data_IF_417917297498
#
_entry.id   IF_417917297498
#
_cell.length_a   1.000
_cell.length_b   1.000
_cell.length_c   1.000
_cell.angle_alpha   90.00
_cell.angle_beta   90.00
_cell.angle_gamma   90.00
#
_symmetry.space_group_name_H-M   'P 1'
#
loop_
_entity.id
_entity.type
_entity.pdbx_description
1 polymer ?
#
# COMPACT_ATOMS: atom_id res chain seq x y z
N UNK A 1 3.70 -20.24 3.38
CA UNK A 1 4.55 -18.89 2.29
C UNK A 1 3.77 -18.69 1.15
N UNK A 2 3.38 -17.26 0.84
CA UNK A 2 2.72 -17.23 -0.73
C UNK A 2 3.66 -17.56 -2.06
N UNK A 3 3.56 -17.35 -3.12
CA UNK A 3 4.62 -17.21 -4.69
C UNK A 3 4.94 -15.70 -4.19
N UNK A 4 5.83 -15.44 -4.75
CA UNK A 4 5.99 -14.25 -5.42
C UNK A 4 4.80 -13.63 -6.32
N UNK A 5 4.94 -12.02 -6.14
CA UNK A 5 3.90 -11.16 -7.48
C UNK A 5 4.47 -10.13 -7.83
N UNK A 6 4.17 -9.59 -8.75
CA UNK A 6 4.57 -8.56 -9.17
C UNK A 6 3.49 -7.85 -9.56
N UNK A 7 3.68 -6.42 -9.69
CA UNK A 7 2.77 -5.22 -10.53
C UNK A 7 3.83 -4.13 -10.56
N UNK A 8 3.36 -2.78 -11.46
CA UNK A 8 4.07 -1.72 -11.41
C UNK A 8 3.23 -0.80 -10.68
N UNK A 9 3.92 0.16 -9.89
CA UNK A 9 3.39 1.32 -9.31
C UNK A 9 3.72 2.52 -10.37
N UNK A 10 2.76 3.14 -10.56
CA UNK A 10 3.33 4.84 -11.44
C UNK A 10 2.74 5.80 -10.17
N UNK A 11 3.98 6.67 -10.76
CA UNK A 11 3.20 7.97 -9.72
C UNK A 11 3.74 9.20 -11.41
N UNK A 12 2.28 9.71 -10.91
CA UNK A 12 2.47 11.28 -11.86
C UNK A 12 2.39 12.15 -11.00
N UNK A 13 3.05 13.29 -11.33
CA UNK A 13 2.99 14.63 -10.82
C UNK A 13 2.79 16.06 -11.53
N UNK A 14 1.39 16.33 -10.88
CA UNK A 14 0.67 17.26 -11.07
C UNK A 14 0.90 18.43 -10.54
N UNK A 15 1.77 19.10 -9.71
CA UNK A 15 1.93 19.72 -8.18
C UNK A 15 2.58 21.01 -8.88
N UNK A 16 2.66 21.39 -10.34
CA UNK A 16 3.63 22.25 -11.07
C UNK A 16 5.34 22.70 -10.76
N UNK A 17 5.56 21.59 -9.55
CA UNK A 17 6.86 21.84 -9.63
C UNK A 17 7.63 20.14 -8.94
N UNK A 18 9.15 20.82 -9.00
CA UNK A 18 9.39 18.91 -8.65
C UNK A 18 8.77 18.62 -6.83
N UNK A 19 8.57 17.44 -6.89
CA UNK A 19 8.35 16.67 -5.72
C UNK A 19 8.54 15.41 -5.37
N UNK A 20 9.56 15.53 -4.27
CA UNK A 20 9.45 14.29 -3.50
C UNK A 20 8.52 13.45 -3.34
N UNK A 21 7.96 12.01 -3.57
CA UNK A 21 7.08 11.43 -3.57
C UNK A 21 7.74 10.47 -2.42
N UNK A 22 7.15 9.51 -1.47
CA UNK A 22 7.23 8.17 -0.71
C UNK A 22 6.18 7.55 -0.88
N UNK A 23 6.26 6.53 -1.47
CA UNK A 23 5.50 5.26 -1.54
C UNK A 23 5.67 3.96 -0.30
N UNK A 24 4.77 3.69 0.26
CA UNK A 24 4.76 2.83 1.45
C UNK A 24 3.50 2.44 0.85
N UNK A 25 4.45 0.43 1.06
CA UNK A 25 3.15 -0.46 0.45
C UNK A 25 3.35 -1.47 2.26
N UNK A 26 1.62 -1.91 2.45
CA UNK A 26 1.24 -2.33 3.62
C UNK A 26 0.19 -3.46 3.41
N UNK A 27 0.55 -4.68 4.33
CA UNK A 27 -0.44 -5.78 4.35
C UNK A 27 -1.11 -5.57 5.53
N UNK A 28 -2.76 -5.30 5.45
CA UNK A 28 -3.84 -5.36 5.97
C UNK A 28 -4.32 -6.56 5.63
N UNK A 29 -5.50 -6.50 7.25
CA UNK A 29 -6.37 -7.87 7.62
C UNK A 29 -7.72 -6.81 8.48
N UNK A 30 -8.50 -6.94 7.20
CA UNK A 30 -9.43 -5.69 7.06
C UNK A 30 -10.97 -6.65 7.00
N UNK A 31 -11.88 -6.22 8.09
CA UNK A 31 -12.94 -6.87 8.04
C UNK A 31 -14.27 -5.99 8.05
N UNK A 32 -15.34 -6.04 6.90
CA UNK A 32 -16.49 -5.21 6.62
C UNK A 32 -17.85 -5.75 7.46
N UNK A 33 -18.14 -4.65 8.55
CA UNK A 33 -19.51 -5.36 9.18
C UNK A 33 -20.36 -4.50 8.71
N UNK A 34 -21.88 -4.83 7.83
CA UNK A 34 -22.62 -4.61 7.10
C UNK A 34 -23.97 -3.44 8.22
N UNK A 35 -23.43 -4.46 9.04
CA UNK A 35 -24.87 -3.71 10.31
C UNK A 35 -24.65 -2.32 10.72
N UNK A 36 -23.23 -2.19 10.83
CA UNK A 36 -22.95 -0.64 11.16
C UNK A 36 -22.32 0.17 9.71
N UNK A 37 -22.04 -0.38 8.57
CA UNK A 37 -21.68 0.02 7.69
C UNK A 37 -19.94 0.73 7.79
N UNK A 38 -19.27 0.01 9.00
CA UNK A 38 -18.03 0.33 9.27
C UNK A 38 -16.66 -0.79 8.58
N UNK A 39 -15.50 -0.28 8.59
CA UNK A 39 -14.51 -1.28 8.50
C UNK A 39 -13.22 -1.14 9.04
N UNK A 40 -12.53 -2.60 9.68
CA UNK A 40 -11.72 -2.65 10.99
C UNK A 40 -10.80 -3.39 10.38
N UNK A 41 -9.29 -2.65 10.96
CA UNK A 41 -8.10 -3.04 10.58
C UNK A 41 -7.45 -4.22 11.59
N UNK A 42 -7.77 -5.28 11.50
CA UNK A 42 -7.32 -6.34 12.50
C UNK A 42 -5.67 -6.56 12.59
N UNK A 43 -5.38 -6.41 11.53
CA UNK A 43 -3.62 -6.72 11.33
C UNK A 43 -3.06 -5.69 10.52
N UNK A 44 -1.70 -5.30 10.61
CA UNK A 44 -1.36 -4.03 9.92
C UNK A 44 0.47 -4.39 9.90
N UNK A 45 0.66 -5.04 8.74
CA UNK A 45 2.34 -4.92 8.59
C UNK A 45 2.52 -3.84 7.35
N UNK A 46 3.66 -3.41 7.92
CA UNK A 46 4.62 -3.17 7.03
C UNK A 46 5.32 -3.11 5.82
N UNK A 47 5.42 -3.30 4.59
CA UNK A 47 6.26 -4.19 3.55
C UNK A 47 7.45 -3.32 2.86
N UNK A 48 7.04 -3.05 2.23
CA UNK A 48 7.97 -1.90 1.51
C UNK A 48 7.97 -0.55 1.54
N UNK A 49 9.01 0.41 1.26
CA UNK A 49 9.28 1.84 1.15
C UNK A 49 10.20 1.90 0.44
N UNK A 50 9.59 3.32 -0.55
CA UNK A 50 11.08 4.02 -1.70
C UNK A 50 10.11 5.35 -1.87
N UNK A 51 11.21 6.18 -2.56
CA UNK A 51 11.18 7.52 -2.50
C UNK A 51 11.48 7.62 -3.93
N UNK A 52 11.00 8.73 -4.86
CA UNK A 52 11.40 9.67 -5.64
C UNK A 52 11.14 10.89 -6.23
N UNK A 53 12.10 11.67 -6.84
CA UNK A 53 11.47 13.24 -7.40
C UNK A 53 11.28 13.06 -8.18
N UNK A 54 9.96 13.83 -8.91
CA UNK A 54 9.62 13.87 -10.17
C UNK A 54 9.34 15.71 -10.45
N UNK A 55 9.64 15.77 -11.81
CA UNK A 55 9.49 17.34 -12.34
C UNK A 55 7.93 17.26 -12.72
N UNK A 56 7.51 17.96 -13.15
CA UNK A 56 6.02 18.71 -13.00
C UNK A 56 5.96 17.56 -14.17
N UNK A 57 4.94 17.38 -14.38
CA UNK A 57 3.75 16.54 -15.60
C UNK A 57 5.10 15.16 -15.94
N UNK A 58 5.87 14.74 -15.07
CA UNK A 58 6.99 13.60 -15.23
C UNK A 58 5.58 12.58 -14.49
N UNK A 59 5.21 11.13 -15.87
CA UNK A 59 5.20 10.51 -15.13
C UNK A 59 6.83 9.44 -14.64
N UNK A 60 6.56 8.12 -13.89
CA UNK A 60 7.70 7.26 -13.22
C UNK A 60 6.73 6.05 -13.50
N UNK A 61 7.48 5.24 -13.63
CA UNK A 61 6.86 3.63 -13.64
C UNK A 61 8.12 2.79 -12.58
N UNK A 62 7.73 2.08 -11.80
CA UNK A 62 8.05 1.64 -10.50
C UNK A 62 7.77 -0.41 -10.80
N UNK A 63 8.57 -1.31 -11.39
CA UNK A 63 8.34 -2.67 -10.77
C UNK A 63 8.53 -2.99 -9.75
N UNK A 64 7.24 -3.70 -8.82
CA UNK A 64 7.20 -3.70 -7.81
C UNK A 64 6.97 -4.96 -7.46
N UNK A 65 8.08 -6.06 -6.96
CA UNK A 65 7.95 -7.54 -6.64
C UNK A 65 7.25 -7.47 -5.21
N UNK A 66 6.76 -8.71 -4.48
CA UNK A 66 6.19 -9.25 -3.19
C UNK A 66 5.95 -10.19 -2.78
N UNK A 67 6.20 -10.51 -1.41
CA UNK A 67 6.05 -12.12 -1.02
C UNK A 67 4.96 -11.64 0.13
N UNK A 68 3.52 -12.43 0.13
CA UNK A 68 2.87 -12.68 1.55
C UNK A 68 3.01 -13.76 2.01
N UNK A 69 3.78 -13.58 3.46
CA UNK A 69 4.04 -15.06 4.21
C UNK A 69 3.03 -16.04 5.09
N UNK A 70 2.31 -14.90 5.31
CA UNK A 70 0.62 -15.17 6.24
C UNK A 70 -0.83 -15.30 5.43
N UNK A 71 -1.46 -16.00 5.70
CA UNK A 71 -2.82 -16.25 5.04
C UNK A 71 -3.81 -15.06 5.22
N UNK A 72 -3.52 -14.44 7.15
CA UNK A 72 -4.67 -14.07 7.24
C UNK A 72 -4.36 -12.19 6.79
N UNK A 73 -3.69 -12.20 5.87
CA UNK A 73 -4.02 -10.57 5.08
C UNK A 73 -4.67 -11.03 4.20
N UNK A 74 -5.67 -9.95 3.69
CA UNK A 74 -6.68 -9.60 2.05
C UNK A 74 -6.29 -8.88 2.00
N UNK A 75 -5.97 -7.89 2.39
CA UNK A 75 -5.62 -6.56 1.47
C UNK A 75 -4.04 -5.89 1.40
N UNK A 76 -3.81 -5.78 0.21
CA UNK A 76 -2.52 -5.09 0.06
C UNK A 76 -2.77 -3.32 -0.23
N UNK A 77 -2.33 -2.37 0.48
CA UNK A 77 -2.11 -1.49 0.88
C UNK A 77 -1.18 -0.46 0.13
N UNK A 78 -1.52 0.41 -0.80
CA UNK A 78 -0.32 1.14 -0.99
C UNK A 78 -0.34 2.94 -0.52
N UNK A 79 0.39 4.03 0.10
CA UNK A 79 0.14 4.86 0.12
C UNK A 79 1.42 5.73 -0.48
N UNK A 80 0.61 6.61 -0.44
CA UNK A 80 1.76 7.90 -0.98
C UNK A 80 1.54 9.29 -0.32
N UNK A 81 3.10 9.50 -0.04
CA UNK A 81 3.44 10.71 0.41
C UNK A 81 3.98 11.87 0.20
N UNK A 82 3.36 13.11 -0.35
CA UNK A 82 4.13 13.97 -0.69
C UNK A 82 4.83 14.97 0.06
N UNK A 83 6.28 14.38 0.40
CA UNK A 83 7.51 15.17 1.06
C UNK A 83 7.43 14.99 2.33
N UNK A 84 6.01 14.68 3.09
CA UNK A 84 5.65 14.32 4.61
C UNK A 84 5.69 13.69 4.60
N UNK A 85 6.56 12.86 5.35
CA UNK A 85 5.78 11.61 5.73
C UNK A 85 5.73 11.53 7.48
N UNK A 86 4.73 10.90 8.44
CA UNK A 86 4.27 11.34 9.23
C UNK A 86 5.65 10.06 10.37
N UNK A 87 5.65 10.12 11.14
CA UNK A 87 6.29 9.59 11.99
C UNK A 87 6.05 7.89 12.19
N UNK A 88 7.11 6.78 12.78
CA UNK A 88 6.51 5.35 12.37
C UNK A 88 5.47 5.20 13.47
N UNK A 89 5.04 5.69 14.64
CA UNK A 89 4.42 5.71 15.60
C UNK A 89 2.83 5.59 14.68
N UNK A 90 2.58 6.75 14.18
CA UNK A 90 0.98 6.66 13.16
C UNK A 90 1.20 5.62 12.59
N UNK A 91 0.17 4.51 12.23
CA UNK A 91 -0.01 3.49 12.34
C UNK A 91 -1.48 3.23 12.12
N UNK A 92 -1.98 2.01 10.84
CA UNK A 92 -3.15 1.37 11.29
C UNK A 92 -3.99 2.81 9.94
N UNK A 93 -5.26 2.84 10.73
CA UNK A 93 -5.91 4.02 9.67
C UNK A 93 -5.63 5.56 10.25
N UNK A 94 -4.63 5.94 11.13
CA UNK A 94 -3.87 6.94 11.33
C UNK A 94 -3.11 7.40 10.20
N UNK A 95 -2.60 6.50 10.04
CA UNK A 95 -1.30 6.35 8.60
C UNK A 95 -1.94 6.43 7.12
N UNK A 96 -2.83 5.50 7.25
CA UNK A 96 -3.78 5.74 5.94
C UNK A 96 -4.11 7.19 5.64
N UNK A 97 -5.22 7.83 6.38
CA UNK A 97 -5.77 9.11 6.76
C UNK A 97 -4.44 10.54 6.83
N UNK A 98 -3.25 10.07 6.42
CA UNK A 98 -2.34 11.22 6.74
C UNK A 98 -1.57 10.83 5.34
N UNK A 99 -2.06 10.18 4.61
CA UNK A 99 -1.38 9.45 3.08
C UNK A 99 -1.72 10.52 2.30
N UNK A 100 -1.16 11.55 1.37
CA UNK A 100 -1.01 12.23 0.63
C UNK A 100 -2.63 11.72 -0.97
N UNK A 101 -2.49 10.42 -0.87
CA UNK A 101 -3.70 9.41 -1.76
C UNK A 101 -3.29 7.84 -0.97
N UNK A 102 -4.21 7.04 -2.06
CA UNK A 102 -4.09 5.84 -1.22
C UNK A 102 -4.72 5.00 -2.15
N UNK A 103 -4.27 3.45 -2.26
CA UNK A 103 -5.19 2.32 -3.53
C UNK A 103 -5.13 1.45 -2.33
N UNK A 104 -5.52 0.46 -2.52
CA UNK A 104 -5.64 -1.08 -2.63
C UNK A 104 -6.27 -2.04 -3.45
N UNK A 105 -5.34 -3.20 -3.42
CA UNK A 105 -5.91 -4.16 -3.93
C UNK A 105 -6.77 -5.42 -3.01
N UNK A 106 -7.52 -5.92 -3.04
CA UNK A 106 -8.19 -7.34 -2.52
C UNK A 106 -7.09 -8.16 -2.70
N UNK A 107 -6.53 -9.18 -2.11
CA UNK A 107 -5.64 -10.50 -2.55
C UNK A 107 -5.84 -11.50 -1.32
N UNK A 108 -5.88 -12.59 -1.63
CA UNK A 108 -5.82 -13.65 -1.22
C UNK A 108 -4.73 -15.09 -0.99
N UNK A 109 -4.49 -15.01 -0.08
CA UNK A 109 -3.37 -16.03 0.15
C UNK A 109 -3.59 -17.23 0.34
N UNK A 110 -3.17 -18.63 -0.32
CA UNK A 110 -3.45 -19.44 -0.82
C UNK A 110 -2.60 -20.23 -0.22
N UNK A 111 -2.40 -21.48 0.70
CA UNK A 111 -1.13 -22.10 0.61
C UNK A 111 -0.52 -22.79 -0.56
N UNK A 112 0.73 -23.14 -0.05
CA UNK A 112 1.19 -24.12 -1.59
C UNK A 112 0.05 -25.21 -2.14
N UNK A 113 -0.08 -25.16 -3.41
CA UNK A 113 -1.05 -26.64 -3.62
C UNK A 113 -2.27 -26.41 -3.45
N UNK A 114 -2.93 -25.61 -2.92
CA UNK A 114 -4.31 -24.79 -3.12
C UNK A 114 -5.29 -24.68 -4.53
N UNK A 115 -6.09 -25.74 -4.72
CA UNK A 115 -7.16 -25.01 -6.08
C UNK A 115 -7.40 -23.85 -6.09
N UNK A 116 -7.22 -22.87 -7.45
CA UNK A 116 -7.67 -21.64 -7.69
C UNK A 116 -9.22 -21.55 -7.61
#
# INVERSE_FOLDING_TARGET
VGEEQSLIIGIGNHEYRNVTYTVETILLNMTFDPATNTSFINAYQPLDTFSATLAHNETREFPYSFTVASQEYNRLQFLLFNETVPSAAVTRQDRINASYRDLHLWITVRAPGAPA
#
